data_IF_419731617596
#
_entry.id   IF_419731617596
#
_cell.length_a   1.000
_cell.length_b   1.000
_cell.length_c   1.000
_cell.angle_alpha   90.00
_cell.angle_beta   90.00
_cell.angle_gamma   90.00
#
_symmetry.space_group_name_H-M   'P 1'
#
loop_
_entity.id
_entity.type
_entity.pdbx_description
1 polymer ?
#
# COMPACT_ATOMS: atom_id res chain seq x y z
N UNK A 1 3.56 -5.74 28.79
CA UNK A 1 4.43 -4.75 28.54
C UNK A 1 4.43 -3.64 29.02
N UNK A 2 4.53 -2.49 28.72
CA UNK A 2 4.63 -0.96 29.20
C UNK A 2 3.40 -0.03 28.90
N UNK A 3 3.23 -0.80 27.77
CA UNK A 3 2.11 -0.54 27.43
C UNK A 3 0.67 -1.15 27.16
N UNK A 4 0.65 -2.48 27.85
CA UNK A 4 -0.40 -3.15 28.79
C UNK A 4 -0.64 -2.90 29.88
N UNK A 5 0.32 -1.46 30.62
CA UNK A 5 -0.20 -1.24 32.04
C UNK A 5 -0.55 -0.11 32.47
N UNK A 6 -0.59 1.03 30.66
CA UNK A 6 -0.77 2.34 31.22
C UNK A 6 -2.18 2.53 30.53
N UNK A 7 -3.37 2.82 31.27
CA UNK A 7 -4.68 3.10 31.15
C UNK A 7 -5.10 3.77 29.60
N UNK A 8 -4.14 4.71 28.84
CA UNK A 8 -4.41 5.19 27.41
C UNK A 8 -3.95 3.94 26.36
N UNK A 9 -3.29 3.00 26.90
CA UNK A 9 -2.83 2.33 25.92
C UNK A 9 -3.02 0.87 25.98
N UNK A 10 -3.48 0.31 27.21
CA UNK A 10 -4.07 -0.93 27.51
C UNK A 10 -5.16 -1.54 26.91
N UNK A 11 -5.72 -0.79 26.07
CA UNK A 11 -6.53 -1.48 24.73
C UNK A 11 -6.16 -1.44 24.06
N UNK A 12 -4.93 -1.19 23.46
CA UNK A 12 -4.32 -0.74 22.15
C UNK A 12 -3.47 -2.92 21.76
N UNK A 13 -4.24 -3.33 20.72
CA UNK A 13 -4.01 -4.40 20.23
C UNK A 13 -2.25 -4.34 19.79
N UNK A 14 -1.88 -6.03 20.00
CA UNK A 14 -0.08 -5.42 19.55
C UNK A 14 -0.13 -6.72 18.71
N UNK A 15 0.52 -6.47 17.76
CA UNK A 15 1.20 -7.87 17.09
C UNK A 15 2.70 -7.45 16.54
N UNK A 16 3.82 -8.99 16.98
CA UNK A 16 4.70 -8.26 17.10
C UNK A 16 5.32 -9.21 16.37
N UNK A 17 6.57 -8.41 15.74
CA UNK A 17 7.49 -9.04 14.53
C UNK A 17 9.01 -9.31 14.43
N UNK A 18 9.07 -10.49 15.11
CA UNK A 18 10.92 -10.71 15.37
C UNK A 18 11.43 -11.43 14.35
N UNK A 19 12.73 -11.52 14.18
CA UNK A 19 13.41 -12.04 13.40
C UNK A 19 14.31 -13.17 14.51
N UNK A 20 14.41 -13.63 15.43
CA UNK A 20 14.56 -14.32 16.24
C UNK A 20 13.75 -15.01 16.75
N UNK A 21 12.95 -16.42 15.91
CA UNK A 21 11.62 -16.87 15.91
C UNK A 21 12.19 -18.41 16.42
N UNK A 22 12.24 -18.27 18.12
CA UNK A 22 12.64 -19.50 18.50
C UNK A 22 11.01 -19.54 19.72
N UNK A 23 10.40 -20.84 20.06
CA UNK A 23 9.62 -21.16 21.18
C UNK A 23 9.42 -20.26 22.28
N UNK A 24 10.61 -20.49 22.94
CA UNK A 24 10.64 -19.46 24.30
C UNK A 24 10.20 -18.09 24.29
N UNK A 25 10.92 -17.65 22.74
CA UNK A 25 11.07 -16.37 22.50
C UNK A 25 9.54 -15.91 22.60
N UNK A 26 8.60 -16.14 21.30
CA UNK A 26 7.03 -16.43 21.36
C UNK A 26 6.55 -16.66 22.71
N UNK A 27 6.60 -17.41 23.25
CA UNK A 27 5.74 -17.76 24.65
C UNK A 27 5.74 -16.06 24.94
N UNK A 28 7.43 -15.59 25.45
CA UNK A 28 7.52 -14.39 26.13
C UNK A 28 6.62 -13.20 26.15
N UNK A 29 6.92 -13.15 24.57
CA UNK A 29 6.15 -12.16 23.56
C UNK A 29 4.63 -12.26 23.48
N UNK A 30 3.70 -13.46 23.62
CA UNK A 30 2.31 -13.72 23.75
C UNK A 30 2.26 -13.88 25.21
N UNK A 31 3.08 -14.28 26.28
CA UNK A 31 2.39 -14.03 27.77
C UNK A 31 3.07 -12.01 28.15
N UNK A 32 3.54 -11.34 27.27
CA UNK A 32 3.60 -10.01 27.71
C UNK A 32 2.75 -9.60 27.17
N UNK A 33 1.56 -10.17 26.45
CA UNK A 33 0.25 -9.49 25.84
C UNK A 33 -0.10 -8.76 24.55
N UNK A 34 1.07 -9.47 23.40
CA UNK A 34 1.14 -9.10 22.55
C UNK A 34 -0.16 -10.32 21.69
N UNK A 35 -1.19 -9.95 20.92
CA UNK A 35 -2.24 -10.89 20.55
C UNK A 35 -1.46 -11.71 19.34
N UNK A 36 -0.31 -11.57 18.73
CA UNK A 36 0.12 -12.36 17.78
C UNK A 36 1.59 -12.55 17.65
N UNK A 37 2.64 -13.35 16.95
CA UNK A 37 3.77 -13.15 17.07
C UNK A 37 4.52 -13.41 15.30
N UNK A 38 4.42 -12.64 14.91
CA UNK A 38 5.02 -13.34 13.31
C UNK A 38 6.44 -13.40 13.05
N UNK A 39 6.75 -14.19 12.50
CA UNK A 39 8.16 -14.27 11.89
C UNK A 39 9.12 -13.07 10.71
N UNK A 40 10.11 -12.92 10.60
CA UNK A 40 10.81 -12.28 9.22
C UNK A 40 11.02 -13.16 8.64
N UNK A 41 11.33 -13.47 7.47
CA UNK A 41 10.56 -12.16 6.41
C UNK A 41 9.30 -12.12 6.54
N UNK A 42 8.61 -11.13 6.73
CA UNK A 42 6.91 -10.64 6.57
C UNK A 42 6.30 -11.31 5.40
N UNK A 43 5.22 -12.19 5.27
CA UNK A 43 4.42 -12.37 4.31
C UNK A 43 3.49 -11.66 4.08
N UNK A 44 2.80 -10.83 3.04
CA UNK A 44 1.85 -9.48 3.63
C UNK A 44 0.66 -10.47 3.51
N UNK A 45 0.37 -11.53 2.87
CA UNK A 45 -0.95 -12.90 3.18
C UNK A 45 -1.57 -13.07 4.42
N UNK A 46 -0.24 -13.44 5.13
CA UNK A 46 -0.16 -13.91 6.74
C UNK A 46 -0.34 -12.74 7.57
N UNK A 47 0.32 -11.87 7.00
CA UNK A 47 0.58 -10.30 7.91
C UNK A 47 -1.40 -10.28 8.13
N UNK A 48 -2.13 -10.07 6.70
CA UNK A 48 -3.49 -9.85 6.62
C UNK A 48 -3.96 -10.60 7.29
N UNK A 49 -4.08 -12.22 7.18
CA UNK A 49 -4.66 -12.53 8.03
C UNK A 49 -4.58 -12.70 9.33
N UNK A 50 -3.34 -12.70 9.68
CA UNK A 50 -3.64 -12.22 11.51
C UNK A 50 -3.77 -11.14 11.77
N UNK A 51 -4.04 -9.63 11.33
CA UNK A 51 -4.54 -8.52 11.76
C UNK A 51 -6.03 -8.40 11.77
N UNK A 52 -6.44 -9.30 10.96
CA UNK A 52 -8.33 -9.74 10.50
C UNK A 52 -8.71 -10.35 11.62
N UNK A 53 -8.26 -11.54 11.99
CA UNK A 53 -8.07 -12.39 13.28
C UNK A 53 -8.19 -11.50 14.66
N UNK A 54 -6.63 -10.72 14.89
CA UNK A 54 -6.02 -10.23 16.02
C UNK A 54 -7.10 -8.99 16.55
N UNK A 55 -7.17 -8.05 15.49
CA UNK A 55 -8.34 -7.27 15.71
C UNK A 55 -9.47 -7.27 15.87
N UNK A 56 -10.56 -8.25 15.19
CA UNK A 56 -11.23 -8.51 15.22
C UNK A 56 -12.31 -7.76 14.13
N UNK A 57 -11.63 -7.35 13.01
CA UNK A 57 -11.71 -6.16 12.39
C UNK A 57 -13.26 -7.03 11.48
N UNK A 58 -14.49 -6.41 11.81
CA UNK A 58 -15.02 -6.53 10.16
C UNK A 58 -14.53 -6.39 9.30
N UNK A 59 -14.81 -7.73 7.75
CA UNK A 59 -14.26 -7.32 6.93
C UNK A 59 -15.07 -6.64 6.17
N UNK A 60 -15.42 -4.87 6.18
CA UNK A 60 -16.58 -3.67 6.04
C UNK A 60 -16.08 -3.75 4.64
N UNK A 61 -14.80 -4.21 4.01
CA UNK A 61 -14.53 -3.74 2.52
C UNK A 61 -15.06 -5.27 1.72
N UNK A 62 -15.27 -6.46 2.60
CA UNK A 62 -15.65 -7.57 1.52
C UNK A 62 -17.17 -7.39 1.28
N UNK A 63 -17.97 -6.83 2.46
CA UNK A 63 -19.31 -6.79 2.56
C UNK A 63 -19.99 -5.76 0.95
N UNK A 64 -19.01 -4.83 0.58
CA UNK A 64 -18.92 -3.59 -0.26
C UNK A 64 -18.58 -3.77 -1.01
N UNK A 65 -17.95 -4.93 -1.48
CA UNK A 65 -17.64 -5.48 -2.83
C UNK A 65 -18.26 -6.33 -3.50
N UNK A 66 -19.43 -6.83 -3.00
CA UNK A 66 -20.28 -7.30 -3.77
C UNK A 66 -21.40 -6.75 -4.55
N UNK A 67 -21.55 -5.94 -4.31
CA UNK A 67 -22.89 -5.22 -4.78
C UNK A 67 -22.44 -3.55 -6.00
N UNK A 68 -21.31 -3.92 -6.13
CA UNK A 68 -21.01 -2.98 -7.51
C UNK A 68 -20.41 -3.57 -8.74
N UNK A 69 -21.41 -3.88 -10.15
CA UNK A 69 -21.03 -4.46 -10.84
C UNK A 69 -19.52 -3.90 -11.55
N UNK A 70 -18.28 -5.25 -11.32
CA UNK A 70 -17.14 -5.12 -11.21
C UNK A 70 -16.99 -4.77 -12.61
N UNK A 71 -16.88 -3.70 -12.79
CA UNK A 71 -15.86 -2.86 -13.85
C UNK A 71 -14.79 -2.86 -13.38
N UNK A 72 -13.62 -3.37 -14.34
CA UNK A 72 -12.24 -3.47 -14.21
C UNK A 72 -11.50 -2.32 -13.49
N UNK A 73 -10.80 -2.87 -11.77
CA UNK A 73 -9.81 -1.78 -11.00
C UNK A 73 -8.91 -1.40 -12.10
N UNK A 74 -9.24 0.30 -12.46
CA UNK A 74 -8.19 1.22 -13.34
C UNK A 74 -7.19 1.28 -12.09
N UNK A 75 -5.73 1.31 -12.42
CA UNK A 75 -4.49 1.69 -11.77
C UNK A 75 -3.96 2.86 -12.83
N UNK A 76 -3.32 3.92 -12.62
CA UNK A 76 -2.68 4.42 -12.72
C UNK A 76 -0.97 4.27 -12.40
N UNK A 77 -0.28 4.34 -13.44
CA UNK A 77 0.57 4.36 -13.58
C UNK A 77 1.62 5.43 -13.97
N UNK A 78 2.49 6.49 -13.07
CA UNK A 78 2.89 7.41 -14.06
C UNK A 78 4.34 7.60 -13.54
N UNK A 79 5.26 7.18 -14.58
CA UNK A 79 6.71 7.22 -14.16
C UNK A 79 6.76 6.95 -15.82
N UNK A 80 8.25 7.83 -15.96
CA UNK A 80 9.54 7.44 -17.51
C UNK A 80 9.75 6.20 -17.55
N UNK A 81 9.87 5.41 -16.72
CA UNK A 81 10.83 3.98 -16.83
C UNK A 81 10.01 3.26 -17.46
N UNK A 82 9.99 2.82 -18.76
CA UNK A 82 9.15 1.65 -19.76
C UNK A 82 9.23 0.34 -18.68
N UNK A 83 10.35 0.39 -18.84
CA UNK A 83 10.44 -1.65 -17.91
C UNK A 83 9.30 -1.40 -16.91
N UNK A 84 9.77 -0.70 -16.22
CA UNK A 84 8.85 -0.75 -14.82
C UNK A 84 7.29 -0.72 -15.01
N UNK A 85 7.00 0.12 -16.60
CA UNK A 85 5.50 0.05 -17.02
C UNK A 85 5.05 -1.15 -17.42
N UNK A 86 6.03 -2.11 -17.86
CA UNK A 86 5.48 -3.30 -18.95
C UNK A 86 5.74 -4.37 -17.89
N UNK A 87 6.83 -4.03 -16.41
CA UNK A 87 6.55 -5.40 -15.76
C UNK A 87 5.06 -5.18 -14.88
N UNK A 88 4.68 -3.84 -14.10
CA UNK A 88 3.70 -3.80 -13.85
C UNK A 88 2.80 -4.24 -14.48
N UNK A 89 2.06 -4.10 -16.13
CA UNK A 89 1.58 -4.48 -16.83
C UNK A 89 1.05 -5.81 -17.12
N UNK A 90 2.39 -6.71 -16.68
CA UNK A 90 2.27 -7.87 -16.79
C UNK A 90 2.00 -8.34 -15.87
N UNK A 91 2.35 -8.45 -14.60
CA UNK A 91 1.83 -8.52 -13.18
C UNK A 91 0.51 -7.94 -13.03
N UNK A 92 -0.47 -7.27 -13.59
CA UNK A 92 -1.93 -6.89 -13.45
C UNK A 92 -2.31 -7.52 -14.45
N UNK A 93 -2.10 -7.80 -15.70
CA UNK A 93 -2.57 -8.48 -16.65
C UNK A 93 -3.18 -10.03 -15.94
N UNK A 94 -2.78 -10.58 -14.98
CA UNK A 94 -3.54 -11.70 -14.90
C UNK A 94 -4.17 -11.82 -13.21
N UNK A 95 -4.41 -10.40 -13.27
CA UNK A 95 -5.28 -9.80 -11.60
C UNK A 95 -6.44 -10.39 -11.51
N UNK A 96 -7.04 -10.53 -10.70
CA UNK A 96 -8.65 -10.92 -10.29
C UNK A 96 -9.14 -10.28 -9.24
N UNK A 97 -9.86 -9.12 -9.30
CA UNK A 97 -10.41 -8.77 -10.51
C UNK A 97 -9.89 -8.14 -11.15
N UNK A 98 -9.87 -8.31 -12.98
CA UNK A 98 -9.00 -7.95 -13.55
C UNK A 98 -9.26 -6.16 -13.67
N UNK A 99 -7.82 -5.71 -13.73
CA UNK A 99 -6.96 -4.44 -13.70
C UNK A 99 -6.83 -4.05 -15.45
N UNK A 100 -7.38 -2.31 -15.05
CA UNK A 100 -6.80 -1.70 -16.54
C UNK A 100 -5.74 -1.08 -16.02
N UNK A 101 -4.85 -1.07 -16.64
CA UNK A 101 -3.63 -0.13 -16.67
C UNK A 101 -3.35 1.54 -17.12
N UNK A 102 -3.78 2.60 -16.75
CA UNK A 102 -3.39 3.45 -17.03
C UNK A 102 -2.08 4.40 -16.78
N UNK A 103 -1.75 4.55 -18.31
CA UNK A 103 -0.31 5.05 -17.88
C UNK A 103 0.02 6.57 -18.27
N UNK A 104 0.87 6.95 -17.27
CA UNK A 104 1.18 8.35 -17.85
C UNK A 104 2.36 8.98 -17.46
N UNK A 105 3.19 9.67 -18.35
CA UNK A 105 4.45 9.80 -18.22
C UNK A 105 5.30 10.78 -17.41
N UNK A 106 4.38 12.19 -17.29
CA UNK A 106 4.34 13.39 -16.45
C UNK A 106 3.45 13.60 -15.07
N UNK A 107 3.31 14.24 -14.59
CA UNK A 107 2.42 14.85 -13.88
C UNK A 107 1.35 15.54 -14.14
N UNK A 108 1.22 16.26 -15.34
CA UNK A 108 0.19 17.16 -16.31
C UNK A 108 -0.42 16.10 -16.70
N UNK A 109 0.28 14.95 -17.41
CA UNK A 109 -0.53 14.04 -17.91
C UNK A 109 -1.36 12.71 -17.10
N UNK A 110 -0.62 12.74 -15.78
CA UNK A 110 -1.81 12.10 -15.19
C UNK A 110 -2.57 12.60 -14.17
N UNK A 111 -2.81 13.79 -14.08
CA UNK A 111 -3.75 14.69 -13.79
C UNK A 111 -4.58 14.74 -15.10
N UNK A 112 -4.80 14.75 -16.29
CA UNK A 112 -5.65 14.55 -17.06
C UNK A 112 -6.37 13.21 -17.30
N UNK A 113 -5.30 11.82 -17.36
CA UNK A 113 -5.74 10.77 -17.45
C UNK A 113 -6.53 10.44 -16.35
N UNK A 114 -6.45 11.27 -15.10
CA UNK A 114 -7.50 10.59 -13.86
C UNK A 114 -8.76 11.58 -13.73
N UNK A 115 -8.46 12.39 -14.77
CA UNK A 115 -10.11 13.32 -14.94
C UNK A 115 -10.59 12.72 -15.63
N UNK A 116 -9.91 11.79 -16.77
CA UNK A 116 -11.05 11.74 -17.90
C UNK A 116 -11.37 10.29 -17.64
N UNK A 117 -10.48 9.37 -16.58
CA UNK A 117 -10.79 8.02 -16.67
C UNK A 117 -10.29 7.85 -14.80
N UNK A 118 -11.31 8.07 -13.76
CA UNK A 118 -10.69 7.90 -12.69
C UNK A 118 -10.40 6.73 -11.93
N UNK A 119 -9.11 6.47 -11.90
CA UNK A 119 -8.18 5.56 -11.00
C UNK A 119 -8.81 5.21 -9.95
N UNK A 120 -8.63 4.11 -9.21
CA UNK A 120 -8.91 3.50 -7.97
C UNK A 120 -7.87 3.59 -7.24
N UNK A 121 -6.24 3.27 -7.81
CA UNK A 121 -5.01 3.50 -7.75
C UNK A 121 -4.03 4.22 -8.42
N UNK A 122 -2.96 5.12 -7.79
CA UNK A 122 -2.46 5.45 -8.44
C UNK A 122 -1.01 5.12 -7.89
N UNK A 123 -0.04 4.56 -8.78
CA UNK A 123 1.20 4.09 -8.59
C UNK A 123 1.84 5.55 -9.04
N UNK A 124 3.20 6.19 -8.25
CA UNK A 124 3.89 7.58 -8.63
C UNK A 124 5.35 7.40 -8.50
N UNK A 125 6.11 7.39 -9.84
CA UNK A 125 7.21 7.49 -9.52
C UNK A 125 7.82 8.71 -9.58
N UNK A 126 8.23 8.75 -8.35
CA UNK A 126 9.02 10.15 -7.78
C UNK A 126 10.39 10.32 -8.41
N UNK A 127 11.06 10.17 -8.85
CA UNK A 127 12.05 10.34 -10.13
C UNK A 127 11.46 10.87 -11.43
N UNK A 128 10.29 10.82 -11.30
CA UNK A 128 9.58 11.59 -12.83
C UNK A 128 9.91 13.20 -12.20
N UNK A 129 10.92 14.40 -13.19
CA UNK A 129 11.43 15.13 -12.66
C UNK A 129 10.54 16.49 -11.94
N UNK A 130 8.79 16.18 -12.66
CA UNK A 130 7.69 17.47 -12.32
C UNK A 130 6.67 16.66 -11.19
N UNK A 131 7.08 15.17 -10.84
CA UNK A 131 6.58 14.88 -9.16
C UNK A 131 7.22 14.79 -8.53
N UNK A 132 8.65 15.59 -8.15
CA UNK A 132 9.19 15.59 -7.30
C UNK A 132 8.72 16.36 -6.26
N UNK A 133 7.96 17.60 -6.91
CA UNK A 133 7.88 18.76 -6.30
C UNK A 133 6.46 18.19 -5.19
N UNK A 134 6.03 17.30 -5.26
CA UNK A 134 4.64 16.41 -4.48
C UNK A 134 3.56 17.20 -4.85
N UNK A 135 3.28 18.63 -5.70
CA UNK A 135 2.20 19.26 -6.06
C UNK A 135 1.20 18.26 -6.47
N UNK A 136 1.52 17.19 -7.33
CA UNK A 136 1.02 16.37 -8.19
C UNK A 136 0.17 15.48 -7.57
N UNK A 137 1.10 14.91 -6.44
CA UNK A 137 0.45 14.18 -5.58
C UNK A 137 -0.72 14.85 -4.86
N UNK A 138 -0.52 15.55 -4.23
CA UNK A 138 -1.55 16.39 -3.69
C UNK A 138 -2.75 16.87 -4.60
N UNK A 139 -2.30 17.03 -5.54
CA UNK A 139 -3.56 17.34 -6.84
C UNK A 139 -4.78 15.94 -6.70
N UNK A 140 -4.03 14.95 -6.72
CA UNK A 140 -4.75 13.57 -7.09
C UNK A 140 -5.33 13.09 -5.65
N UNK A 141 -4.34 13.43 -5.08
CA UNK A 141 -5.14 12.73 -3.52
C UNK A 141 -6.53 13.52 -3.24
N UNK A 142 -6.18 15.15 -3.81
CA UNK A 142 -7.49 15.71 -3.15
C UNK A 142 -8.65 15.97 -4.47
N UNK A 143 -8.13 15.10 -5.51
CA UNK A 143 -9.09 14.93 -6.67
C UNK A 143 -10.86 13.95 -5.97
N UNK A 144 -12.12 14.11 -6.72
CA UNK A 144 -13.68 13.96 -6.02
C UNK A 144 -13.07 12.48 -5.80
N UNK A 145 -12.61 11.56 -6.54
CA UNK A 145 -12.46 9.86 -6.37
C UNK A 145 -11.50 9.77 -5.51
N UNK A 146 -10.73 10.57 -5.16
CA UNK A 146 -9.71 10.43 -4.04
C UNK A 146 -8.78 8.76 -4.11
N UNK A 147 -8.31 8.49 -5.11
CA UNK A 147 -7.47 7.08 -5.55
C UNK A 147 -6.40 7.21 -4.07
N UNK A 148 -6.04 5.56 -3.92
CA UNK A 148 -4.95 5.57 -2.93
C UNK A 148 -3.76 5.45 -4.10
N UNK A 149 -2.99 5.97 -3.34
CA UNK A 149 -1.35 6.74 -3.85
C UNK A 149 -0.48 5.77 -3.34
N UNK A 150 0.42 4.93 -4.27
CA UNK A 150 1.48 4.13 -3.80
C UNK A 150 2.54 5.27 -4.20
N UNK A 151 3.41 5.94 -3.82
CA UNK A 151 4.59 6.69 -4.15
C UNK A 151 5.71 5.72 -3.96
N UNK A 152 6.54 5.71 -5.47
CA UNK A 152 7.58 4.75 -5.83
C UNK A 152 9.31 5.64 -6.35
N UNK A 153 10.06 5.23 -5.57
CA UNK A 153 11.25 5.53 -5.27
C UNK A 153 13.04 4.35 -5.74
N UNK A 154 13.73 4.74 -6.27
CA UNK A 154 14.90 3.78 -6.37
C UNK A 154 15.37 3.18 -4.72
N UNK A 155 15.76 4.17 -4.75
CA UNK A 155 16.17 4.71 -2.86
C UNK A 155 15.35 5.39 -1.50
N UNK A 156 14.97 5.16 -1.35
CA UNK A 156 13.85 5.93 -0.37
C UNK A 156 14.55 6.39 0.54
N UNK A 157 14.54 7.49 1.11
CA UNK A 157 14.84 7.89 2.13
C UNK A 157 14.05 8.65 2.95
N UNK A 158 14.15 8.45 4.51
CA UNK A 158 12.97 9.05 5.31
C UNK A 158 12.41 10.48 4.68
N UNK A 159 13.07 11.61 4.54
CA UNK A 159 13.17 12.69 4.01
C UNK A 159 11.75 12.61 2.78
N UNK A 160 12.32 11.94 1.70
CA UNK A 160 11.74 11.13 0.67
C UNK A 160 10.03 10.69 0.97
N UNK A 161 10.18 9.55 1.80
CA UNK A 161 8.87 9.14 2.65
C UNK A 161 7.84 10.10 3.04
N UNK A 162 8.73 11.04 3.90
CA UNK A 162 7.97 11.80 5.02
C UNK A 162 7.16 13.12 3.76
N UNK A 163 8.11 13.08 2.52
CA UNK A 163 7.19 14.71 1.56
C UNK A 163 6.23 13.48 1.40
N UNK A 164 6.41 12.85 0.55
CA UNK A 164 5.77 11.91 -0.39
C UNK A 164 4.15 11.39 0.41
N UNK A 165 4.36 11.01 2.18
CA UNK A 165 3.08 11.26 2.91
C UNK A 165 2.31 12.37 2.89
N UNK A 166 3.28 13.51 3.32
CA UNK A 166 2.80 14.77 3.56
C UNK A 166 1.76 15.39 2.27
N UNK A 167 2.37 14.22 1.20
CA UNK A 167 1.43 15.25 0.20
C UNK A 167 0.41 14.54 -0.08
N UNK A 168 -0.05 13.47 0.50
CA UNK A 168 -1.06 12.36 0.63
C UNK A 168 -0.90 11.08 0.05
N UNK A 169 0.61 10.73 -0.40
CA UNK A 169 0.93 9.26 -0.78
C UNK A 169 0.24 8.61 0.79
N UNK A 170 -0.42 7.43 0.55
CA UNK A 170 -0.56 6.15 1.56
C UNK A 170 0.99 5.43 2.54
N UNK A 171 2.18 5.76 1.00
CA UNK A 171 3.22 5.20 1.81
C UNK A 171 4.17 5.52 0.51
N UNK A 172 5.79 5.30 0.67
CA UNK A 172 6.31 5.42 -0.39
C UNK A 172 7.45 4.18 -0.43
N UNK A 173 7.52 3.30 -1.55
CA UNK A 173 7.84 2.00 -1.37
C UNK A 173 9.49 2.06 -2.47
N UNK A 174 10.16 1.35 -2.00
CA UNK A 174 11.24 1.12 -2.79
C UNK A 174 10.44 0.39 -4.69
N UNK A 175 10.97 0.64 -5.85
CA UNK A 175 10.40 0.61 -6.89
C UNK A 175 10.86 -0.98 -6.94
N UNK A 176 11.50 -1.52 -6.49
CA UNK A 176 12.08 -3.21 -6.71
C UNK A 176 11.34 -4.05 -6.00
N UNK A 177 10.68 -3.54 -4.18
CA UNK A 177 9.66 -3.81 -3.73
C UNK A 177 8.21 -4.25 -4.61
N UNK A 178 8.05 -2.82 -5.47
CA UNK A 178 6.24 -2.95 -5.97
C UNK A 178 6.34 -4.31 -7.05
N UNK A 179 7.48 -4.57 -7.74
CA UNK A 179 7.31 -5.05 -8.56
C UNK A 179 7.00 -7.29 -7.73
N UNK A 180 6.39 -7.54 -8.26
CA UNK A 180 6.27 -8.81 -7.36
C UNK A 180 5.32 -8.72 -6.45
N UNK A 181 4.85 -7.63 -5.79
CA UNK A 181 4.02 -7.77 -5.20
C UNK A 181 3.03 -6.67 -4.89
N UNK A 182 2.61 -5.81 -6.03
CA UNK A 182 1.35 -5.03 -6.26
C UNK A 182 0.43 -5.52 -6.15
N UNK A 183 0.07 -6.91 -6.44
CA UNK A 183 -1.46 -7.26 -6.05
C UNK A 183 -2.00 -7.70 -5.02
N UNK A 184 -0.92 -7.52 -4.30
CA UNK A 184 -0.86 -7.85 -2.57
C UNK A 184 -1.38 -6.03 -1.75
N UNK A 185 -0.31 -5.62 -2.19
CA UNK A 185 -0.69 -4.05 -1.88
C UNK A 185 -1.67 -3.29 -2.37
N UNK A 186 -2.78 -3.93 -3.63
CA UNK A 186 -3.65 -3.28 -3.75
C UNK A 186 -4.93 -4.15 -3.73
N UNK A 187 -4.80 -5.25 -3.49
CA UNK A 187 -5.92 -6.14 -2.69
C UNK A 187 -6.56 -7.06 -4.32
N UNK A 188 -5.90 -6.94 -5.36
CA UNK A 188 -6.58 -7.70 -6.23
C UNK A 188 -5.32 -8.93 -7.08
#
# INVERSE_FOLDING_TARGET
TRLKRDPATTNTEVVAITGYYTEANMDRILNAGAAACLKKPLDVIEVRGRVIESFKLKDEEVEQAASKPRGSTKVLVVTQNADFRTRLREELSHARPAVEVLTAQTGADATLVAQTAPPQHVIVSLTVPDLESSDVINKLANSDNKPQIIAVHDDPTDEIRTMARDAGARMCLPTAMVSGTIRELLGV
#
